data_IF_333804242620
#
_entry.id   IF_333804242620
#
_cell.length_a   1.000
_cell.length_b   1.000
_cell.length_c   1.000
_cell.angle_alpha   90.00
_cell.angle_beta   90.00
_cell.angle_gamma   90.00
#
_symmetry.space_group_name_H-M   'P 1'
#
loop_
_entity.id
_entity.type
_entity.pdbx_description
1 polymer ?
#
# COMPACT_ATOMS: atom_id res chain seq x y z
N UNK A 1 22.86 -9.00 -0.63
CA UNK A 1 21.72 -9.63 -0.11
C UNK A 1 20.90 -8.39 0.19
N UNK A 2 19.57 -8.26 -0.80
CA UNK A 2 18.37 -7.57 -0.11
C UNK A 2 17.97 -7.77 1.54
N UNK A 3 17.82 -6.84 1.98
CA UNK A 3 17.18 -6.75 3.47
C UNK A 3 15.87 -7.04 3.29
N UNK A 4 15.50 -7.73 3.68
CA UNK A 4 13.93 -8.15 3.59
C UNK A 4 13.18 -7.04 4.72
N UNK A 5 12.81 -5.96 4.76
CA UNK A 5 12.17 -4.91 5.57
C UNK A 5 11.05 -5.03 6.45
N UNK A 6 10.25 -6.41 6.25
CA UNK A 6 8.84 -7.08 6.83
C UNK A 6 9.37 -7.84 7.63
N UNK A 7 8.05 -8.38 8.54
CA UNK A 7 8.49 -9.65 9.97
C UNK A 7 8.59 -11.07 9.07
N UNK A 8 9.59 -11.57 9.67
CA UNK A 8 9.95 -12.69 9.21
C UNK A 8 9.24 -13.91 10.00
N UNK A 9 8.61 -15.21 9.41
CA UNK A 9 8.71 -16.06 10.50
C UNK A 9 9.19 -16.86 11.19
N UNK A 10 9.06 -17.66 12.18
CA UNK A 10 10.22 -18.71 13.09
C UNK A 10 11.25 -19.07 12.18
N UNK A 11 10.79 -19.35 11.15
CA UNK A 11 11.69 -20.90 9.96
C UNK A 11 12.85 -19.82 9.41
N UNK A 12 12.46 -18.73 9.56
CA UNK A 12 13.52 -17.39 8.62
C UNK A 12 12.46 -17.01 7.15
N UNK A 13 11.41 -17.42 6.84
CA UNK A 13 11.15 -17.41 5.55
C UNK A 13 10.42 -16.22 5.58
N UNK A 14 9.96 -15.09 4.28
CA UNK A 14 9.03 -13.78 4.59
C UNK A 14 7.92 -14.00 5.34
N UNK A 15 7.05 -13.56 6.25
CA UNK A 15 6.21 -13.40 6.70
C UNK A 15 4.99 -12.24 5.27
N UNK A 16 4.72 -13.25 4.56
CA UNK A 16 3.34 -13.43 3.20
C UNK A 16 2.23 -12.54 3.74
N UNK A 17 1.89 -13.34 4.66
CA UNK A 17 0.43 -12.87 5.32
C UNK A 17 0.48 -11.58 6.35
N UNK A 18 1.54 -11.44 6.94
CA UNK A 18 1.54 -9.81 7.12
C UNK A 18 1.98 -8.87 6.38
N UNK A 19 2.61 -9.09 5.65
CA UNK A 19 2.95 -8.28 4.21
C UNK A 19 1.52 -8.05 3.67
N UNK A 20 0.71 -9.06 3.30
CA UNK A 20 -0.82 -8.42 2.21
C UNK A 20 -1.52 -7.56 3.47
N UNK A 21 -1.42 -8.13 4.91
CA UNK A 21 -2.29 -7.39 5.63
C UNK A 21 -2.45 -5.96 5.66
N UNK A 22 -1.17 -5.51 5.92
CA UNK A 22 -0.02 -4.38 5.67
C UNK A 22 -0.54 -3.43 4.60
N UNK A 23 -0.03 -3.78 3.54
CA UNK A 23 -0.12 -3.47 2.31
C UNK A 23 -1.69 -3.34 1.86
N UNK A 24 -2.69 -4.09 2.39
CA UNK A 24 -3.78 -3.93 2.26
C UNK A 24 -4.65 -2.68 3.11
N UNK A 25 -4.29 -2.48 4.20
CA UNK A 25 -4.70 -1.74 5.49
C UNK A 25 -4.19 0.00 4.47
N UNK A 26 -3.02 -0.56 4.32
CA UNK A 26 -2.38 0.81 3.42
C UNK A 26 -2.93 1.36 2.18
N UNK A 27 -3.07 0.53 1.64
CA UNK A 27 -3.54 0.56 0.02
C UNK A 27 -5.49 1.45 0.52
N UNK A 28 -5.92 0.67 1.44
CA UNK A 28 -7.40 0.94 1.89
C UNK A 28 -7.60 2.38 2.37
N UNK A 29 -6.35 2.46 3.32
CA UNK A 29 -6.37 3.96 3.82
C UNK A 29 -6.05 5.04 2.80
N UNK A 30 -4.84 4.88 1.66
CA UNK A 30 -4.94 5.89 0.86
C UNK A 30 -6.09 6.01 -0.12
N UNK A 31 -6.85 5.03 -0.36
CA UNK A 31 -7.89 5.02 -1.56
C UNK A 31 -8.93 6.09 -0.36
N UNK A 32 -9.05 5.66 0.69
CA UNK A 32 -10.47 6.62 1.32
C UNK A 32 -9.99 7.42 1.80
N UNK A 33 -9.07 8.16 2.21
CA UNK A 33 -8.09 9.53 2.47
C UNK A 33 -8.27 10.13 1.16
N UNK A 34 -8.17 9.65 -0.63
CA UNK A 34 -8.04 10.87 -1.45
C UNK A 34 -9.19 10.90 -1.76
N UNK A 35 -11.25 9.78 -1.27
CA UNK A 35 -12.23 10.13 -1.43
C UNK A 35 -12.49 11.13 -0.47
N UNK A 36 -11.70 10.91 0.71
CA UNK A 36 -12.50 11.79 1.93
C UNK A 36 -12.09 13.58 1.27
N UNK A 37 -10.69 14.02 0.76
CA UNK A 37 -10.06 14.63 0.13
C UNK A 37 -10.69 15.06 -1.12
N UNK A 38 -11.26 14.39 -1.73
CA UNK A 38 -12.26 14.67 -2.93
C UNK A 38 -13.80 14.98 -2.93
N UNK A 39 -14.21 14.69 -1.61
CA UNK A 39 -15.27 14.61 -0.99
C UNK A 39 -15.48 16.16 -0.66
N UNK A 40 -14.76 15.91 0.25
CA UNK A 40 -14.64 17.57 1.07
C UNK A 40 -14.76 18.66 -0.36
N UNK A 41 -14.44 18.49 -1.45
CA UNK A 41 -14.19 19.52 -2.51
C UNK A 41 -15.41 19.50 -3.23
N UNK A 42 -16.42 18.58 -3.19
CA UNK A 42 -17.74 18.42 -3.59
C UNK A 42 -17.39 17.64 -5.07
N UNK A 43 -15.93 17.31 -5.20
CA UNK A 43 -16.02 16.87 -6.72
C UNK A 43 -15.78 14.97 -6.90
N UNK A 44 -16.69 14.70 -6.88
CA UNK A 44 -16.91 12.99 -6.53
C UNK A 44 -17.57 12.40 -7.88
N UNK A 45 -16.34 12.20 -9.23
CA UNK A 45 -16.91 11.40 -9.94
C UNK A 45 -16.56 10.68 -10.46
N UNK A 46 -16.82 9.38 -11.48
CA UNK A 46 -16.12 8.21 -12.25
C UNK A 46 -14.73 8.08 -11.76
N UNK A 47 -14.15 9.10 -12.63
CA UNK A 47 -12.75 9.26 -12.76
C UNK A 47 -11.81 9.20 -11.64
N UNK A 48 -12.46 10.10 -10.45
CA UNK A 48 -11.90 10.29 -9.30
C UNK A 48 -11.69 9.12 -8.57
N UNK A 49 -12.82 8.62 -8.40
CA UNK A 49 -13.27 7.05 -7.68
C UNK A 49 -12.02 6.09 -8.60
N UNK A 50 -11.87 6.17 -9.84
CA UNK A 50 -10.74 5.13 -10.99
C UNK A 50 -9.12 5.67 -9.71
N UNK A 51 -8.73 7.04 -10.02
CA UNK A 51 -7.68 7.23 -10.09
C UNK A 51 -7.48 7.23 -8.30
N UNK A 52 -8.47 6.92 -7.33
CA UNK A 52 -8.24 6.66 -5.60
C UNK A 52 -8.01 5.52 -5.94
N UNK A 53 -8.46 4.67 -6.73
CA UNK A 53 -8.43 3.42 -6.80
C UNK A 53 -7.08 2.75 -7.19
N UNK A 54 -6.26 3.47 -8.38
CA UNK A 54 -5.18 3.12 -8.95
C UNK A 54 -3.99 3.53 -7.89
N UNK A 55 -4.38 4.80 -7.43
CA UNK A 55 -3.34 5.31 -6.30
C UNK A 55 -3.65 4.33 -4.91
N UNK A 56 -4.42 3.85 -4.23
CA UNK A 56 -4.54 2.64 -3.54
C UNK A 56 -4.06 1.41 -3.86
N UNK A 57 -4.38 1.29 -5.22
CA UNK A 57 -3.48 -0.06 -5.59
C UNK A 57 -1.65 -0.11 -6.05
N UNK A 58 -1.82 1.07 -6.46
CA UNK A 58 0.17 1.56 -6.14
C UNK A 58 0.33 1.77 -4.75
N UNK A 59 -0.22 2.13 -4.25
CA UNK A 59 0.37 2.34 -2.44
C UNK A 59 0.34 0.49 -2.20
N UNK A 60 -0.61 -0.42 -1.98
CA UNK A 60 -0.24 -1.52 -1.79
C UNK A 60 0.62 -2.66 -2.55
N UNK A 61 1.42 -1.90 -3.78
CA UNK A 61 2.21 -2.91 -4.22
C UNK A 61 3.70 -2.00 -4.26
N UNK A 62 3.31 -1.05 -3.85
CA UNK A 62 4.92 0.18 -2.99
C UNK A 62 5.06 -0.67 -1.78
N UNK A 63 3.75 -0.46 -0.93
CA UNK A 63 4.61 -1.57 0.30
C UNK A 63 5.24 -2.70 0.49
N UNK A 64 4.19 -3.57 -0.90
CA UNK A 64 4.93 -4.78 -1.00
C UNK A 64 6.34 -4.88 -1.44
N UNK A 65 6.38 -3.73 -2.06
CA UNK A 65 7.62 -3.81 -2.75
C UNK A 65 9.03 -3.77 -1.83
N UNK A 66 8.73 -2.90 -0.70
CA UNK A 66 9.40 -2.17 0.33
C UNK A 66 9.65 -3.82 1.23
N UNK A 67 8.12 -3.61 1.94
CA UNK A 67 8.94 -5.06 2.28
C UNK A 67 9.45 -6.13 2.01
N UNK A 68 9.32 -6.41 0.54
CA UNK A 68 10.32 -7.61 0.48
C UNK A 68 11.73 -7.09 0.23
N UNK A 69 11.96 -5.69 0.27
CA UNK A 69 13.84 -5.11 0.24
C UNK A 69 13.55 -4.99 -1.56
N UNK A 70 12.88 -4.72 -2.09
CA UNK A 70 12.73 -4.36 -3.23
C UNK A 70 13.14 -3.80 -3.88
N UNK A 71 12.42 -2.43 -3.37
CA UNK A 71 12.75 -1.10 -3.36
C UNK A 71 13.07 -0.80 -1.61
N UNK A 72 14.44 0.63 -1.42
CA UNK A 72 14.42 0.73 -0.22
C UNK A 72 13.74 2.20 0.07
N UNK A 73 12.92 2.10 1.29
CA UNK A 73 12.21 3.10 1.48
C UNK A 73 13.35 4.67 1.32
N UNK A 74 12.92 5.59 0.77
CA UNK A 74 13.75 6.62 0.40
C UNK A 74 13.92 7.36 1.82
N UNK A 75 14.48 7.56 2.66
CA UNK A 75 14.94 8.37 3.46
C UNK A 75 14.65 9.91 3.40
#
# INVERSE_FOLDING_TARGET
>A
MLSVYGHRNPDGSFNWKDALIDAGIMACLTFFTALGGLGATGVISTREILAAGIGGATEFFMVLAIKRGLKKEKE
#
